data_IF_640676533721
#
_entry.id   IF_640676533721
#
_cell.length_a   1.000
_cell.length_b   1.000
_cell.length_c   1.000
_cell.angle_alpha   90.00
_cell.angle_beta   90.00
_cell.angle_gamma   90.00
#
_symmetry.space_group_name_H-M   'P 1'
#
loop_
_entity.id
_entity.type
_entity.pdbx_description
1 polymer ?
#
# COMPACT_ATOMS: atom_id res chain seq x y z
N UNK A 1 19.30 -7.10 4.30
CA UNK A 1 17.70 -6.69 4.23
C UNK A 1 16.82 -7.49 5.20
N UNK A 2 15.99 -7.13 5.58
CA UNK A 2 15.57 -7.59 7.52
C UNK A 2 14.65 -6.79 7.77
N UNK A 3 14.36 -5.58 7.49
CA UNK A 3 13.11 -4.39 8.03
C UNK A 3 11.93 -4.91 7.26
N UNK A 4 11.69 -5.62 5.95
CA UNK A 4 10.39 -5.90 5.83
C UNK A 4 9.48 -7.35 6.01
N UNK A 5 8.22 -7.24 6.25
CA UNK A 5 7.76 -8.69 6.40
C UNK A 5 6.88 -8.31 4.91
N UNK A 6 6.83 -9.69 4.55
CA UNK A 6 5.94 -10.54 3.45
C UNK A 6 4.74 -10.94 4.07
N UNK A 7 3.35 -10.64 4.03
CA UNK A 7 2.11 -11.55 4.32
C UNK A 7 1.36 -11.85 3.56
N UNK A 8 0.74 -13.02 3.51
CA UNK A 8 -0.62 -13.26 2.26
C UNK A 8 -1.47 -13.45 3.31
N UNK A 9 -2.67 -12.95 2.65
CA UNK A 9 -3.82 -12.84 3.00
C UNK A 9 -4.98 -13.43 1.86
N UNK A 10 -6.09 -14.27 2.05
CA UNK A 10 -7.06 -14.61 1.37
C UNK A 10 -8.00 -13.93 0.57
N UNK A 11 -7.62 -12.47 0.92
CA UNK A 11 -8.36 -10.96 0.40
C UNK A 11 -8.11 -9.97 0.74
N UNK A 12 -7.88 -8.59 0.12
CA UNK A 12 -7.03 -7.53 0.40
C UNK A 12 -8.09 -6.83 1.85
N UNK A 13 -9.39 -7.52 1.88
CA UNK A 13 -10.06 -6.54 2.73
C UNK A 13 -9.56 -7.43 4.48
N UNK A 14 -9.36 -8.51 4.15
CA UNK A 14 -8.78 -8.94 5.56
C UNK A 14 -7.50 -8.31 5.83
N UNK A 15 -6.32 -8.23 4.51
CA UNK A 15 -4.79 -7.35 4.60
C UNK A 15 -5.26 -6.35 5.46
N UNK A 16 -6.14 -5.50 4.74
CA UNK A 16 -6.69 -3.91 5.03
C UNK A 16 -6.84 -3.99 6.57
N UNK A 17 -7.26 -4.73 7.05
CA UNK A 17 -8.00 -4.68 8.25
C UNK A 17 -6.94 -5.17 9.66
N UNK A 18 -5.90 -6.42 8.80
CA UNK A 18 -5.01 -6.26 9.62
C UNK A 18 -4.06 -4.87 9.96
N UNK A 19 -3.89 -4.14 8.89
CA UNK A 19 -2.14 -3.38 8.14
C UNK A 19 -2.36 -2.11 9.32
N UNK A 20 -4.18 -1.95 8.72
CA UNK A 20 -4.22 -0.31 9.12
C UNK A 20 -4.54 -0.20 11.03
N UNK A 21 -4.74 -1.05 11.72
CA UNK A 21 -4.36 -1.22 13.41
C UNK A 21 -2.54 -1.21 13.36
N UNK A 22 -2.26 -2.49 12.70
CA UNK A 22 -1.00 -2.76 12.92
C UNK A 22 -0.01 -1.34 12.74
N UNK A 23 -0.05 -0.28 11.77
CA UNK A 23 0.55 0.91 11.23
C UNK A 23 0.09 1.47 12.25
N UNK A 24 -1.28 1.88 12.89
CA UNK A 24 -1.34 2.88 13.91
C UNK A 24 -0.81 2.55 15.39
N UNK A 25 -0.75 1.32 15.70
CA UNK A 25 -0.11 0.63 16.90
C UNK A 25 1.52 1.08 17.04
N UNK A 26 2.21 0.84 15.43
CA UNK A 26 3.66 1.29 15.24
C UNK A 26 3.98 2.60 15.74
N UNK A 27 2.72 3.67 15.97
CA UNK A 27 2.80 5.06 16.01
C UNK A 27 3.11 5.17 17.75
N UNK A 28 2.98 4.37 18.71
CA UNK A 28 2.98 4.22 20.12
C UNK A 28 4.05 3.20 19.89
N UNK A 29 5.38 2.81 18.99
CA UNK A 29 6.32 2.09 19.80
C UNK A 29 7.55 3.23 19.72
N UNK A 30 8.20 3.26 21.02
CA UNK A 30 10.18 4.26 20.80
C UNK A 30 10.62 3.54 20.86
N UNK A 31 11.82 3.81 20.14
CA UNK A 31 12.94 2.99 20.63
C UNK A 31 14.36 3.83 20.65
N UNK A 32 14.60 4.25 21.46
CA UNK A 32 16.27 5.31 21.73
C UNK A 32 15.65 6.61 20.59
N UNK A 33 14.62 7.07 21.17
CA UNK A 33 14.07 8.30 20.60
C UNK A 33 13.37 8.02 18.50
N UNK A 34 13.58 6.91 18.47
CA UNK A 34 12.73 6.65 17.16
C UNK A 34 12.00 6.28 17.02
N UNK A 35 10.39 6.43 16.55
CA UNK A 35 9.50 5.88 16.38
C UNK A 35 9.14 5.47 14.72
N UNK A 36 9.57 3.93 14.77
CA UNK A 36 9.52 3.64 13.21
C UNK A 36 8.10 4.09 12.75
N UNK A 37 8.00 4.02 11.60
CA UNK A 37 6.83 3.86 10.25
C UNK A 37 7.04 3.20 9.25
N UNK A 38 6.03 2.02 9.01
CA UNK A 38 5.79 0.78 7.80
C UNK A 38 4.95 2.13 6.81
N UNK A 39 5.88 1.33 6.19
CA UNK A 39 5.58 1.85 4.02
C UNK A 39 4.80 0.11 3.85
N UNK A 40 3.71 0.39 3.23
CA UNK A 40 2.95 -0.64 3.15
C UNK A 40 2.26 -0.61 1.56
N UNK A 41 2.57 -2.15 0.46
CA UNK A 41 2.22 -2.11 -0.57
C UNK A 41 1.02 -3.55 -0.50
N UNK A 42 0.06 -3.18 -0.84
CA UNK A 42 -0.81 -4.44 -1.00
C UNK A 42 -1.03 -5.01 -2.98
N UNK A 43 -1.23 -6.10 -3.32
CA UNK A 43 -1.42 -6.51 -4.63
C UNK A 43 -2.32 -8.02 -4.56
N UNK A 44 -2.93 -7.89 -5.19
CA UNK A 44 -3.99 -9.12 -5.41
C UNK A 44 -3.32 -10.07 -6.71
N UNK A 45 -3.11 -11.23 -6.87
CA UNK A 45 -2.71 -11.96 -8.11
C UNK A 45 -3.08 -13.18 -7.37
N UNK A 46 -2.13 -14.19 -8.16
CA UNK A 46 -2.02 -16.15 -7.98
C UNK A 46 -0.52 -16.06 -7.67
N UNK A 47 0.17 -16.19 -6.61
CA UNK A 47 1.06 -16.37 -6.29
C UNK A 47 1.39 -17.45 -5.93
N UNK A 48 2.72 -18.29 -6.15
CA UNK A 48 2.53 -19.25 -6.14
C UNK A 48 3.57 -19.80 -4.54
N UNK A 49 3.02 -20.99 -3.90
CA UNK A 49 3.59 -21.36 -2.73
C UNK A 49 4.57 -22.28 -3.21
N UNK A 50 6.00 -22.49 -3.04
CA UNK A 50 6.90 -23.53 -2.94
C UNK A 50 7.47 -23.44 -1.08
N UNK A 51 7.33 -24.74 -0.75
CA UNK A 51 7.65 -25.11 0.61
C UNK A 51 7.14 -23.94 1.73
N UNK A 52 8.11 -23.08 2.41
CA UNK A 52 7.45 -22.29 3.36
C UNK A 52 7.30 -20.55 2.55
N UNK A 53 7.70 -20.75 1.19
CA UNK A 53 8.05 -19.44 0.98
C UNK A 53 6.35 -19.02 -0.35
N UNK A 54 6.63 -18.10 -0.61
CA UNK A 54 5.81 -17.07 -1.61
C UNK A 54 7.22 -17.09 -3.13
N UNK A 55 6.41 -17.55 -4.12
CA UNK A 55 7.41 -17.22 -5.31
C UNK A 55 6.35 -16.68 -6.56
N UNK A 56 6.44 -16.18 -7.59
CA UNK A 56 5.99 -15.56 -8.70
C UNK A 56 5.98 -14.01 -8.88
N UNK A 57 5.94 -13.73 -9.93
CA UNK A 57 6.04 -12.03 -10.41
C UNK A 57 5.15 -11.41 -9.67
N UNK A 58 3.81 -12.08 -8.97
CA UNK A 58 3.07 -10.96 -7.92
C UNK A 58 3.51 -10.56 -6.40
N UNK A 59 4.31 -11.16 -6.41
CA UNK A 59 5.43 -11.26 -5.18
C UNK A 59 6.10 -9.58 -5.63
N UNK A 60 6.82 -9.78 -6.87
CA UNK A 60 7.62 -8.82 -7.11
C UNK A 60 6.88 -7.74 -7.61
N UNK A 61 5.94 -7.88 -8.02
CA UNK A 61 4.72 -6.54 -8.21
C UNK A 61 4.03 -6.27 -6.71
N UNK A 62 3.73 -6.80 -5.80
CA UNK A 62 3.61 -6.23 -4.44
C UNK A 62 4.56 -4.90 -3.90
N UNK A 63 6.01 -6.11 -3.69
CA UNK A 63 7.39 -4.90 -3.46
C UNK A 63 6.85 -3.59 -4.81
N UNK A 64 7.00 -3.53 -5.71
CA UNK A 64 6.91 -2.66 -6.40
C UNK A 64 5.32 -1.43 -6.46
N UNK A 65 4.60 -2.30 -5.91
CA UNK A 65 3.43 -0.85 -5.64
C UNK A 65 3.37 -0.46 -3.83
N UNK A 66 4.06 -1.93 -3.16
CA UNK A 66 4.58 -0.70 -2.04
C UNK A 66 5.35 0.71 -2.40
N UNK A 67 6.66 0.20 -3.39
CA UNK A 67 7.23 1.36 -3.55
C UNK A 67 7.02 2.64 -4.03
N UNK A 68 5.84 2.77 -4.41
CA UNK A 68 4.84 3.57 -5.00
C UNK A 68 4.24 4.34 -3.91
N UNK A 69 4.61 3.92 -3.06
CA UNK A 69 4.03 4.68 -1.05
C UNK A 69 5.23 5.51 -0.74
N UNK A 70 5.13 6.74 -0.59
CA UNK A 70 5.97 7.47 0.07
C UNK A 70 6.43 6.94 1.84
N UNK A 71 7.25 7.19 2.27
CA UNK A 71 7.71 7.08 3.72
C UNK A 71 6.44 6.85 4.65
N UNK A 72 6.04 5.74 5.28
CA UNK A 72 4.99 5.60 6.06
C UNK A 72 3.40 5.55 5.16
N UNK A 73 3.59 5.10 3.72
CA UNK A 73 2.45 5.78 3.24
C UNK A 73 1.79 3.86 3.03
N UNK A 74 0.78 4.24 2.26
CA UNK A 74 -0.10 2.68 2.10
C UNK A 74 -0.65 2.51 0.53
N UNK A 75 -0.39 1.98 -0.51
CA UNK A 75 -0.34 1.67 -1.83
C UNK A 75 -1.04 0.17 -2.09
N UNK A 76 -2.10 0.48 -2.97
CA UNK A 76 -2.92 -1.01 -3.25
C UNK A 76 -2.73 -0.63 -4.94
N UNK A 77 -2.70 -2.24 -5.44
CA UNK A 77 -2.39 -2.27 -7.18
C UNK A 77 -4.39 -2.12 -7.50
N UNK A 78 -4.71 -1.92 -8.34
CA UNK A 78 -5.93 -1.63 -9.29
C UNK A 78 -6.31 -3.54 -8.96
N UNK A 79 -6.03 -4.51 -9.18
CA UNK A 79 -6.77 -5.86 -9.08
C UNK A 79 -6.96 -5.85 -7.42
N UNK A 80 -6.22 -5.39 -6.67
CA UNK A 80 -6.20 -5.63 -4.98
C UNK A 80 -7.53 -4.59 -4.30
N UNK A 81 -7.91 -3.12 -5.25
CA UNK A 81 -8.61 -2.16 -4.92
C UNK A 81 -9.98 -2.91 -6.10
N UNK A 82 -9.90 -3.44 -6.84
CA UNK A 82 -11.29 -3.63 -7.53
C UNK A 82 -11.75 -5.07 -6.30
N UNK A 83 -11.43 -5.50 -5.56
CA UNK A 83 -12.26 -6.58 -4.90
C UNK A 83 -12.38 -5.83 -3.26
N UNK A 84 -12.22 -4.61 -3.13
CA UNK A 84 -12.48 -3.87 -1.68
C UNK A 84 -13.78 -3.33 -1.82
N UNK A 85 -14.48 -3.94 -1.47
CA UNK A 85 -15.84 -2.87 -1.37
C UNK A 85 -15.90 -1.42 -1.04
N UNK A 86 -16.75 -0.57 -1.83
CA UNK A 86 -16.47 0.77 -1.56
C UNK A 86 -17.23 0.70 0.28
N UNK A 87 -18.10 0.13 0.26
CA UNK A 87 -18.61 0.79 2.12
C UNK A 87 -17.43 0.59 2.85
N UNK A 88 -16.82 -0.62 2.42
CA UNK A 88 -15.47 -1.00 3.51
C UNK A 88 -14.65 0.21 3.42
N UNK A 89 -14.08 0.79 2.63
CA UNK A 89 -13.25 1.88 2.35
C UNK A 89 -14.15 2.82 3.22
N UNK A 90 -15.39 3.33 2.59
CA UNK A 90 -16.14 4.48 3.45
C UNK A 90 -16.07 4.22 4.85
N UNK A 91 -16.23 3.24 5.50
CA UNK A 91 -16.80 2.46 6.46
C UNK A 91 -14.89 2.43 7.55
N UNK A 92 -13.63 2.50 7.26
CA UNK A 92 -12.50 2.78 6.82
C UNK A 92 -12.10 4.07 6.76
N UNK A 93 -12.72 4.77 6.22
CA UNK A 93 -12.35 5.97 6.17
C UNK A 93 -11.15 6.48 5.13
N UNK A 94 -10.59 5.72 4.41
CA UNK A 94 -10.10 5.56 2.88
C UNK A 94 -10.56 6.10 1.44
N UNK A 95 -9.57 6.65 1.23
CA UNK A 95 -9.69 7.11 -0.24
C UNK A 95 -8.49 6.90 -1.47
N UNK A 96 -9.02 6.35 -2.19
CA UNK A 96 -8.39 5.90 -3.28
C UNK A 96 -7.66 6.69 -4.02
N UNK A 97 -6.51 7.90 -4.00
CA UNK A 97 -5.80 8.41 -4.88
C UNK A 97 -4.68 8.08 -5.94
N UNK A 98 -4.87 7.55 -7.28
CA UNK A 98 -4.26 7.36 -8.30
C UNK A 98 -2.77 7.67 -8.18
N UNK A 99 -1.74 6.77 -8.15
CA UNK A 99 -0.55 7.18 -8.42
C UNK A 99 0.06 7.92 -9.26
N UNK A 100 0.26 9.01 -9.48
CA UNK A 100 1.10 10.08 -10.25
C UNK A 100 2.70 9.72 -10.90
N UNK A 101 2.61 9.09 -11.85
CA UNK A 101 3.96 8.87 -12.67
C UNK A 101 4.34 10.17 -13.27
N UNK A 102 5.49 10.99 -13.24
CA UNK A 102 6.17 11.75 -14.11
C UNK A 102 6.76 11.14 -15.36
N UNK A 103 6.31 12.28 -16.37
CA UNK A 103 6.27 11.21 -17.55
C UNK A 103 7.47 11.33 -17.93
N UNK A 104 8.80 11.28 -17.68
CA UNK A 104 10.17 10.73 -17.37
C UNK A 104 11.01 9.66 -16.65
N UNK A 105 9.80 9.19 -15.88
CA UNK A 105 10.46 7.66 -14.89
C UNK A 105 10.33 6.96 -15.51
N UNK A 106 11.76 6.14 -15.37
CA UNK A 106 12.09 4.73 -15.80
C UNK A 106 10.84 3.75 -15.51
N UNK A 107 10.47 2.67 -16.39
CA UNK A 107 9.39 1.86 -15.81
C UNK A 107 10.20 1.15 -14.84
N UNK A 108 9.74 0.75 -13.58
CA UNK A 108 10.18 -0.44 -12.45
C UNK A 108 10.05 -1.76 -13.30
N UNK A 109 10.97 -2.70 -13.45
CA UNK A 109 11.45 -3.91 -14.09
C UNK A 109 10.36 -5.07 -13.03
N UNK A 110 9.52 -5.90 -13.87
CA UNK A 110 8.07 -6.79 -13.28
C UNK A 110 7.21 -6.16 -13.09
N UNK A 111 6.50 -4.86 -13.75
CA UNK A 111 5.59 -4.47 -13.65
C UNK A 111 4.13 -4.66 -14.60
N UNK A 112 3.12 -5.19 -14.73
CA UNK A 112 2.36 -5.04 -16.15
C UNK A 112 2.04 -3.69 -16.66
N UNK A 113 2.33 -3.14 -17.90
CA UNK A 113 2.75 -1.54 -18.72
C UNK A 113 1.24 -1.06 -18.36
N UNK A 114 0.28 -1.62 -17.62
CA UNK A 114 -1.09 -0.73 -17.76
C UNK A 114 -1.67 -1.06 -16.07
N UNK A 115 -0.51 -1.73 -15.72
CA UNK A 115 -0.86 -1.72 -13.96
C UNK A 115 -1.05 -0.24 -13.04
N UNK A 116 -2.36 0.07 -12.93
CA UNK A 116 -2.47 1.05 -12.22
C UNK A 116 -2.08 0.83 -10.72
N UNK A 117 -1.71 1.94 -10.03
CA UNK A 117 -1.83 2.20 -8.46
C UNK A 117 -2.48 3.17 -7.82
N UNK A 118 -3.29 2.95 -6.72
CA UNK A 118 -3.77 3.50 -5.61
C UNK A 118 -2.87 4.03 -4.39
N UNK A 119 -2.38 5.37 -3.87
CA UNK A 119 -2.35 5.19 -1.89
C UNK A 119 -3.75 5.26 -1.93
N UNK A 120 -3.92 4.97 -0.77
CA UNK A 120 -4.74 4.91 0.30
C UNK A 120 -4.70 5.92 1.33
N UNK A 121 -5.13 6.75 1.32
CA UNK A 121 -5.19 8.19 2.48
C UNK A 121 -6.06 8.43 3.17
N UNK A 122 -6.15 8.18 4.80
CA UNK A 122 -7.45 8.04 5.30
C UNK A 122 -7.82 9.66 5.62
N UNK A 123 -8.81 10.07 6.17
CA UNK A 123 -9.82 11.03 5.89
C UNK A 123 -8.85 12.44 6.86
N UNK A 124 -8.36 12.23 7.95
CA UNK A 124 -6.91 12.44 8.34
C UNK A 124 -6.23 13.27 7.77
N UNK A 125 -5.59 12.62 6.77
CA UNK A 125 -4.33 12.81 5.76
C UNK A 125 -4.72 13.50 4.91
N UNK A 126 -6.02 13.74 4.26
CA UNK A 126 -6.03 14.82 3.28
C UNK A 126 -6.06 16.69 3.96
N UNK A 127 -5.72 17.19 2.61
CA UNK A 127 -5.74 18.72 3.21
C UNK A 127 -7.30 19.12 3.36
N UNK A 128 -7.89 19.87 4.25
CA UNK A 128 -9.17 20.30 4.40
C UNK A 128 -9.45 20.95 2.81
N UNK A 129 -10.69 20.39 1.84
CA UNK A 129 -10.97 21.10 1.09
C UNK A 129 -11.11 22.66 0.97
N UNK A 130 -9.53 23.35 0.32
CA UNK A 130 -9.67 24.60 0.57
C UNK A 130 -8.21 25.26 0.67
N UNK A 131 -7.09 24.47 0.44
CA UNK A 131 -6.13 24.73 0.50
C UNK A 131 -5.51 24.71 -1.01
N UNK A 132 -5.45 26.26 -1.50
CA UNK A 132 -5.23 26.18 -2.57
C UNK A 132 -3.57 26.74 -3.13
N UNK A 133 -2.67 26.33 -2.32
CA UNK A 133 -1.72 26.22 -1.98
C UNK A 133 -0.63 27.54 -3.04
N UNK A 134 -0.91 28.39 -3.24
CA UNK A 134 -0.18 29.66 -3.71
C UNK A 134 0.40 30.42 -2.12
N UNK A 135 2.16 29.78 -2.90
CA UNK A 135 2.99 30.60 -2.11
C UNK A 135 3.72 31.20 -3.46
#
# INVERSE_FOLDING_TARGET
MGDGIMAVFDDPVTALRAIIPARDALKNVEIQGYTPVMRIGIHAGTPQRIGSDWLGVDVNIAARVMESAAKGGLAISQPALAKVPLAFLDHMGLTPTPVRRPLFSSRPAGVPENMKMYLLETRRQLPAPGDDGRV
#
